data_IF_037389340907
#
_entry.id   IF_037389340907
#
_cell.length_a   1.000
_cell.length_b   1.000
_cell.length_c   1.000
_cell.angle_alpha   90.00
_cell.angle_beta   90.00
_cell.angle_gamma   90.00
#
_symmetry.space_group_name_H-M   'P 1'
#
loop_
_entity.id
_entity.type
_entity.pdbx_description
1 polymer ?
#
# COMPACT_ATOMS: atom_id res chain seq x y z
N UNK A 1 -0.64 -22.76 -27.16
CA UNK A 1 -1.95 -22.25 -25.88
C UNK A 1 -1.06 -22.23 -24.73
N UNK A 2 -0.43 -20.66 -24.95
CA UNK A 2 0.74 -20.07 -23.80
C UNK A 2 -0.02 -20.40 -22.55
N UNK A 3 0.88 -21.09 -21.76
CA UNK A 3 0.14 -20.86 -20.05
C UNK A 3 -0.48 -19.56 -20.04
N UNK A 4 -1.42 -19.50 -19.74
CA UNK A 4 -2.18 -18.12 -19.06
C UNK A 4 -1.90 -18.31 -17.44
N UNK A 5 -1.24 -17.28 -16.89
CA UNK A 5 -0.28 -17.28 -15.72
C UNK A 5 -1.47 -16.74 -15.18
N UNK A 6 -2.41 -17.32 -14.28
CA UNK A 6 -3.85 -16.60 -13.48
C UNK A 6 -2.69 -15.91 -12.17
N UNK A 7 -2.68 -14.63 -12.14
CA UNK A 7 -2.05 -13.46 -11.72
C UNK A 7 -2.94 -13.48 -10.03
N UNK A 8 -4.14 -13.92 -10.28
CA UNK A 8 -5.19 -13.33 -9.31
C UNK A 8 -4.53 -14.54 -8.35
N UNK A 9 -5.23 -15.82 -8.28
CA UNK A 9 -4.86 -17.23 -7.72
C UNK A 9 -2.81 -17.06 -7.26
N UNK A 10 -2.10 -16.81 -8.22
CA UNK A 10 -0.99 -17.34 -7.70
C UNK A 10 0.12 -16.45 -7.08
N UNK A 11 -0.32 -15.11 -7.42
CA UNK A 11 0.21 -13.84 -6.96
C UNK A 11 -0.84 -12.80 -5.71
N UNK A 12 -1.62 -12.46 -6.38
CA UNK A 12 -2.85 -11.45 -5.24
C UNK A 12 -3.52 -12.45 -4.11
N UNK A 13 -3.68 -13.50 -4.50
CA UNK A 13 -4.47 -14.37 -3.01
C UNK A 13 -3.62 -14.87 -2.02
N UNK A 14 -2.33 -15.44 -2.63
CA UNK A 14 -1.16 -15.39 -1.52
C UNK A 14 -0.97 -14.27 -0.95
N UNK A 15 -0.94 -13.08 -1.73
CA UNK A 15 -0.23 -11.73 -0.86
C UNK A 15 -1.23 -11.31 0.24
N UNK A 16 -3.02 -11.45 -0.22
CA UNK A 16 -3.79 -10.73 0.82
C UNK A 16 -3.92 -11.73 2.03
N UNK A 17 -3.50 -12.93 1.94
CA UNK A 17 -3.82 -13.94 3.25
C UNK A 17 -2.37 -13.42 3.78
N UNK A 18 -1.28 -12.44 3.37
CA UNK A 18 0.14 -11.93 4.27
C UNK A 18 -0.48 -10.56 4.72
N UNK A 19 -1.65 -10.21 4.42
CA UNK A 19 -2.16 -8.86 5.35
C UNK A 19 -1.85 -8.58 6.74
N UNK A 20 -2.14 -9.76 7.14
CA UNK A 20 -1.55 -9.57 8.75
C UNK A 20 -0.07 -9.27 9.23
N UNK A 21 0.61 -10.43 8.68
CA UNK A 21 2.07 -9.76 8.60
C UNK A 21 2.87 -8.18 7.92
N UNK A 22 2.13 -8.12 6.94
CA UNK A 22 2.13 -6.93 6.51
C UNK A 22 1.82 -6.06 7.50
N UNK A 23 0.30 -5.72 8.00
CA UNK A 23 0.35 -4.65 9.26
C UNK A 23 1.36 -4.72 10.22
N UNK A 24 1.76 -5.91 10.65
CA UNK A 24 2.61 -5.94 11.56
C UNK A 24 3.92 -5.33 11.19
N UNK A 25 4.69 -5.61 9.91
CA UNK A 25 5.57 -4.64 9.74
C UNK A 25 5.46 -3.52 9.29
N UNK A 26 4.10 -2.96 8.76
CA UNK A 26 3.66 -1.59 8.41
C UNK A 26 3.99 -0.98 9.80
N UNK A 27 3.48 -1.63 11.03
CA UNK A 27 3.26 -0.70 12.40
C UNK A 27 4.79 -0.50 12.90
N UNK A 28 5.59 -1.72 12.75
CA UNK A 28 7.12 -1.82 13.37
C UNK A 28 7.14 -0.34 12.23
N UNK A 29 7.38 0.02 11.02
CA UNK A 29 8.44 0.66 10.85
C UNK A 29 7.48 2.28 10.86
N UNK A 30 6.05 2.42 10.74
CA UNK A 30 5.90 3.35 11.61
C UNK A 30 5.94 3.96 12.52
N UNK A 31 5.93 3.28 13.82
CA UNK A 31 6.77 3.43 15.14
C UNK A 31 8.43 4.23 15.08
N UNK A 32 8.90 3.41 13.92
CA UNK A 32 10.03 3.94 14.35
C UNK A 32 10.32 5.11 13.41
N UNK A 33 9.01 5.19 12.39
CA UNK A 33 9.40 6.92 12.09
C UNK A 33 8.80 7.46 13.13
N UNK A 34 7.53 7.48 13.72
CA UNK A 34 7.24 8.40 15.38
C UNK A 34 8.55 8.98 15.91
N UNK A 35 8.88 7.76 16.54
CA UNK A 35 10.01 8.09 17.39
C UNK A 35 10.84 8.96 16.85
N UNK A 36 11.69 9.06 14.99
CA UNK A 36 12.35 9.83 14.57
C UNK A 36 11.86 11.59 14.26
N UNK A 37 10.29 11.10 13.92
CA UNK A 37 9.75 12.97 14.27
C UNK A 37 9.78 13.15 15.15
N UNK A 38 9.50 12.54 16.51
CA UNK A 38 9.38 12.80 17.96
C UNK A 38 10.72 13.76 18.08
N UNK A 39 11.94 12.62 17.78
CA UNK A 39 12.80 13.48 18.05
C UNK A 39 13.01 14.42 17.35
N UNK A 40 13.11 14.47 15.95
CA UNK A 40 13.02 15.41 14.87
C UNK A 40 13.04 16.74 15.72
N UNK A 41 11.62 16.88 16.07
CA UNK A 41 10.55 17.98 16.41
C UNK A 41 10.86 18.42 17.88
N UNK A 42 11.80 17.63 19.01
CA UNK A 42 12.19 17.70 20.27
C UNK A 42 10.75 17.70 21.03
N UNK A 43 9.46 17.96 20.47
CA UNK A 43 8.20 17.41 21.51
C UNK A 43 7.12 17.75 20.54
N UNK A 44 6.25 16.78 20.02
CA UNK A 44 4.71 16.66 20.00
C UNK A 44 4.26 18.14 19.77
N UNK A 45 4.13 18.91 20.18
CA UNK A 45 3.54 20.22 20.35
C UNK A 45 4.15 20.94 19.29
N UNK A 46 5.29 21.32 18.85
CA UNK A 46 6.39 22.29 18.58
C UNK A 46 5.97 21.76 16.81
N UNK A 47 5.57 22.88 16.26
CA UNK A 47 4.71 22.60 14.43
C UNK A 47 6.51 23.03 13.66
N UNK A 48 7.51 23.48 14.13
CA UNK A 48 8.54 24.25 13.54
C UNK A 48 9.77 23.69 13.34
N UNK A 49 10.74 22.60 12.51
CA UNK A 49 11.64 22.56 12.84
C UNK A 49 12.90 22.87 11.40
N UNK A 50 13.34 23.98 11.80
CA UNK A 50 14.27 24.77 10.53
C UNK A 50 14.96 23.31 9.80
N UNK A 51 14.20 23.42 8.21
CA UNK A 51 14.29 21.89 7.36
C UNK A 51 15.69 22.06 6.75
N UNK A 52 16.82 22.66 7.06
CA UNK A 52 17.52 23.27 6.48
C UNK A 52 19.44 22.08 6.60
N UNK A 53 19.37 21.54 7.78
CA UNK A 53 20.24 20.20 8.41
C UNK A 53 19.89 19.56 8.72
N UNK A 54 18.94 18.77 8.72
CA UNK A 54 18.39 17.28 9.27
C UNK A 54 19.57 16.32 8.28
N UNK A 55 20.38 15.84 8.76
CA UNK A 55 21.38 14.71 8.11
C UNK A 55 20.25 13.69 8.48
N UNK A 56 19.78 12.99 7.21
CA UNK A 56 19.30 11.82 7.42
C UNK A 56 19.75 10.39 7.89
N UNK A 57 20.19 10.03 8.73
CA UNK A 57 20.96 8.98 9.05
C UNK A 57 20.73 7.72 7.96
N UNK A 58 22.00 6.89 7.23
CA UNK A 58 22.04 6.17 6.91
C UNK A 58 20.63 5.10 7.54
N UNK A 59 20.42 4.95 8.32
CA UNK A 59 19.74 3.74 9.06
C UNK A 59 18.45 3.80 8.78
N UNK A 60 17.88 5.34 8.61
CA UNK A 60 16.34 5.64 8.26
C UNK A 60 16.57 5.74 6.59
N UNK A 61 17.52 5.78 5.96
CA UNK A 61 17.36 6.10 4.37
C UNK A 61 17.12 4.38 4.29
N UNK A 62 17.98 3.74 4.74
CA UNK A 62 17.60 2.19 4.30
C UNK A 62 16.13 2.01 4.43
N UNK A 63 15.97 2.28 5.82
CA UNK A 63 14.70 1.66 6.46
C UNK A 63 13.28 2.79 5.38
N UNK A 64 13.51 3.61 4.76
CA UNK A 64 13.04 4.11 4.32
C UNK A 64 12.38 3.57 2.88
N UNK A 65 13.49 3.08 2.30
CA UNK A 65 13.61 2.45 1.01
C UNK A 65 12.85 0.81 1.08
N UNK A 66 13.10 0.40 2.47
CA UNK A 66 12.56 -0.85 3.05
C UNK A 66 10.71 -0.36 3.19
N UNK A 67 10.62 0.50 4.01
CA UNK A 67 9.31 0.85 4.24
C UNK A 67 7.93 0.99 2.32
N UNK A 68 8.93 1.60 1.65
CA UNK A 68 8.69 1.61 0.41
C UNK A 68 8.12 0.36 -0.03
N UNK A 69 8.62 -0.71 -0.08
CA UNK A 69 8.67 -2.09 -0.67
C UNK A 69 6.94 -2.44 0.28
N UNK A 70 8.16 -2.50 1.69
CA UNK A 70 6.45 -2.76 2.30
C UNK A 70 5.50 -2.18 2.03
N UNK A 71 5.28 -0.94 2.18
CA UNK A 71 3.72 -0.04 1.86
C UNK A 71 3.30 -0.83 0.27
N UNK A 72 3.84 -1.04 -0.60
CA UNK A 72 3.70 -1.56 -1.71
C UNK A 72 3.31 -3.09 -1.83
N UNK A 73 3.42 -3.65 -0.45
CA UNK A 73 2.77 -5.03 -0.34
C UNK A 73 1.92 -5.02 0.43
N UNK A 74 1.74 -4.07 1.01
CA UNK A 74 0.88 -3.70 1.81
C UNK A 74 -0.67 -3.49 1.69
N UNK A 75 -0.35 -2.37 0.37
CA UNK A 75 -1.29 -1.84 -0.35
C UNK A 75 -2.04 -3.11 -1.82
N UNK A 76 -1.63 -3.62 -2.03
CA UNK A 76 -1.59 -5.09 -2.72
C UNK A 76 -2.32 -5.88 -2.13
N UNK A 77 -1.58 -5.93 -1.00
CA UNK A 77 -2.36 -7.17 0.29
C UNK A 77 -4.09 -6.67 0.39
N UNK A 78 -3.76 -5.34 1.07
CA UNK A 78 -5.30 -4.93 1.77
C UNK A 78 -6.65 -4.61 0.54
N UNK A 79 -5.38 -4.56 -0.59
CA UNK A 79 -6.54 -4.30 -2.32
C UNK A 79 -7.15 -5.61 -2.45
N UNK A 80 -6.35 -6.61 -2.24
CA UNK A 80 -6.57 -8.27 -2.82
C UNK A 80 -7.08 -8.77 -1.97
N UNK A 81 -7.33 -8.64 0.02
CA UNK A 81 -8.06 -8.90 0.69
C UNK A 81 -9.64 -8.70 0.13
N UNK A 82 -10.05 -7.01 0.12
CA UNK A 82 -11.45 -6.13 -0.64
C UNK A 82 -11.72 -7.09 -1.68
N UNK A 83 -11.08 -7.55 -3.02
CA UNK A 83 -11.36 -7.72 -3.91
C UNK A 83 -11.93 -9.34 -4.27
N UNK A 84 -10.68 -10.07 -3.19
CA UNK A 84 -10.64 -11.50 -3.49
C UNK A 84 -11.51 -12.41 -1.91
N UNK A 85 -12.08 -10.68 -1.39
CA UNK A 85 -12.83 -11.54 -0.18
C UNK A 85 -11.72 -12.58 0.54
N UNK A 86 -10.92 -12.48 0.69
CA UNK A 86 -9.54 -13.60 1.11
C UNK A 86 -9.09 -12.73 2.90
N UNK A 87 -9.26 -13.58 3.91
CA UNK A 87 -8.91 -13.18 5.19
C UNK A 87 -7.40 -12.70 5.26
N UNK A 88 -6.82 -11.53 6.17
CA UNK A 88 -5.68 -11.28 6.29
C UNK A 88 -4.49 -12.04 6.60
N UNK A 89 -5.08 -13.40 7.54
CA UNK A 89 -4.35 -14.56 7.26
C UNK A 89 -4.73 -15.77 7.43
N UNK A 90 -4.05 -16.60 7.36
CA UNK A 90 -4.88 -18.52 7.62
C UNK A 90 -5.50 -18.46 8.82
N UNK A 91 -4.25 -18.08 9.67
CA UNK A 91 -4.43 -18.11 11.21
C UNK A 91 -5.57 -17.48 11.54
N UNK A 92 -6.10 -16.51 11.14
CA UNK A 92 -7.29 -15.19 11.18
C UNK A 92 -8.69 -15.85 10.46
N UNK A 93 -8.69 -16.99 9.52
CA UNK A 93 -9.29 -17.97 8.86
C UNK A 93 -9.93 -18.63 9.50
N UNK A 94 -8.59 -19.56 10.27
CA UNK A 94 -9.37 -20.35 11.51
C UNK A 94 -10.00 -20.38 12.65
N UNK A 95 -9.79 -19.42 12.82
CA UNK A 95 -10.40 -18.32 14.29
C UNK A 95 -11.64 -17.67 14.18
N UNK A 96 -11.85 -17.26 12.71
CA UNK A 96 -13.35 -16.44 12.21
C UNK A 96 -13.66 -17.31 10.84
N UNK A 97 -13.80 -18.62 11.66
CA UNK A 97 -14.57 -18.80 10.18
C UNK A 97 -15.36 -18.51 8.96
N UNK A 98 -16.22 -18.19 9.71
CA UNK A 98 -17.38 -16.83 9.27
C UNK A 98 -17.16 -15.51 8.98
N UNK A 99 -16.06 -15.23 9.04
CA UNK A 99 -15.20 -13.82 8.44
C UNK A 99 -14.57 -13.84 7.06
N UNK A 100 -14.64 -13.77 6.10
CA UNK A 100 -14.04 -14.05 4.85
C UNK A 100 -13.07 -12.53 4.90
N UNK A 101 -13.11 -11.75 5.56
CA UNK A 101 -11.97 -10.60 4.73
C UNK A 101 -12.93 -9.54 6.32
N UNK A 102 -10.81 -9.03 6.39
CA UNK A 102 -11.01 -7.62 7.63
C UNK A 102 -11.07 -7.15 7.08
N UNK A 103 -12.01 -5.96 7.11
CA UNK A 103 -12.36 -4.46 6.14
C UNK A 103 -11.23 -3.47 6.67
N UNK A 104 -11.50 -3.40 8.49
CA UNK A 104 -10.24 -2.60 9.19
C UNK A 104 -8.80 -2.80 8.77
N UNK A 105 -8.38 -4.25 8.92
CA UNK A 105 -7.00 -4.26 8.66
C UNK A 105 -6.58 -3.58 6.88
N UNK A 106 -7.66 -4.22 5.92
CA UNK A 106 -7.68 -3.99 4.80
C UNK A 106 -7.01 -2.14 4.50
N UNK A 107 -8.23 -1.51 4.66
CA UNK A 107 -8.14 -0.15 4.91
C UNK A 107 -6.72 0.72 5.94
N UNK A 108 -6.48 -0.01 7.10
CA UNK A 108 -5.11 0.42 7.14
C UNK A 108 -4.29 -0.29 6.53
N UNK A 109 -3.59 -0.97 5.83
CA UNK A 109 -2.73 -1.44 5.19
C UNK A 109 -2.71 -1.03 4.09
N UNK A 110 -3.74 -0.12 3.23
CA UNK A 110 -3.89 1.15 2.27
C UNK A 110 -3.47 2.11 2.45
N UNK A 111 -4.05 2.89 3.27
CA UNK A 111 -3.95 3.87 3.99
C UNK A 111 -2.61 4.33 4.52
N UNK A 112 -2.74 3.37 5.31
CA UNK A 112 -1.02 3.38 5.85
C UNK A 112 0.42 3.26 5.08
N UNK A 113 0.37 2.29 4.11
CA UNK A 113 0.91 1.94 2.91
C UNK A 113 1.37 2.81 2.13
N UNK A 114 -0.37 4.04 1.54
CA UNK A 114 -0.28 5.42 1.03
C UNK A 114 0.96 6.17 1.75
N UNK A 115 0.80 6.04 3.25
CA UNK A 115 1.72 7.10 3.44
C UNK A 115 3.16 6.52 3.72
N UNK A 116 3.31 5.83 3.15
CA UNK A 116 5.07 5.51 3.47
C UNK A 116 5.64 6.06 2.46
N UNK A 117 4.89 6.48 1.56
CA UNK A 117 5.51 7.21 0.21
C UNK A 117 5.16 8.70 0.67
N UNK A 118 5.00 9.09 1.93
CA UNK A 118 5.07 10.67 2.21
C UNK A 118 5.46 10.82 3.58
N UNK A 119 6.43 9.79 3.66
CA UNK A 119 7.04 10.24 5.00
C UNK A 119 8.52 9.29 5.03
N UNK A 120 9.68 9.44 5.20
CA UNK A 120 10.13 10.73 5.58
C UNK A 120 10.94 11.44 4.50
N UNK A 121 10.05 12.15 3.44
CA UNK A 121 10.72 12.12 2.25
C UNK A 121 10.57 13.74 1.26
N UNK A 122 9.77 14.74 2.13
CA UNK A 122 9.43 15.53 1.47
C UNK A 122 11.12 16.37 1.08
N UNK A 123 12.41 15.71 1.17
CA UNK A 123 13.89 15.73 0.60
C UNK A 123 14.58 15.14 -0.47
N UNK A 124 13.81 14.22 -0.88
CA UNK A 124 13.89 13.77 -1.98
C UNK A 124 13.45 13.73 -3.39
N UNK A 125 14.18 13.92 -4.47
CA UNK A 125 13.59 14.17 -5.85
C UNK A 125 13.30 12.77 -6.49
N UNK A 126 13.23 11.68 -5.85
CA UNK A 126 13.52 10.40 -6.07
C UNK A 126 12.17 9.88 -5.68
N UNK A 127 11.37 10.44 -4.26
CA UNK A 127 10.61 9.58 -3.77
C UNK A 127 9.65 9.83 -4.70
N UNK A 128 9.07 11.04 -5.23
CA UNK A 128 7.87 11.44 -6.28
C UNK A 128 7.87 10.19 -7.07
N UNK A 129 9.21 10.12 -8.15
CA UNK A 129 9.44 9.11 -9.10
C UNK A 129 9.09 7.75 -8.77
N UNK A 130 9.48 7.32 -7.05
CA UNK A 130 9.30 6.05 -7.29
C UNK A 130 7.88 5.77 -6.71
N UNK A 131 7.09 6.90 -5.94
CA UNK A 131 6.14 6.82 -5.67
C UNK A 131 4.68 6.70 -7.08
N UNK A 132 5.59 7.39 -7.85
CA UNK A 132 4.73 7.25 -9.33
C UNK A 132 4.82 5.93 -9.80
N UNK A 133 6.00 5.47 -10.06
CA UNK A 133 6.76 4.09 -10.57
C UNK A 133 5.43 3.08 -9.55
N UNK A 134 5.12 3.37 -8.56
CA UNK A 134 4.91 1.79 -7.76
C UNK A 134 3.36 2.37 -8.02
N UNK A 135 2.79 3.21 -8.14
CA UNK A 135 0.73 3.92 -8.00
C UNK A 135 0.73 2.86 -9.51
N UNK A 136 1.55 3.68 -10.50
CA UNK A 136 1.35 2.73 -11.98
C UNK A 136 1.54 1.15 -12.11
N UNK A 137 2.57 0.49 -11.36
CA UNK A 137 3.10 -0.78 -11.17
C UNK A 137 1.69 -1.41 -10.56
N UNK A 138 0.99 -0.79 -9.20
CA UNK A 138 0.09 -1.16 -8.65
C UNK A 138 -1.62 -1.26 -9.33
N UNK A 139 -1.87 -0.21 -9.64
CA UNK A 139 -3.00 0.11 -11.23
C UNK A 139 -3.21 -0.80 -12.09
N UNK A 140 -1.45 -1.07 -12.55
CA UNK A 140 -2.04 -2.63 -13.62
C UNK A 140 -1.78 -3.63 -13.27
N UNK A 141 -1.00 -3.86 -12.38
CA UNK A 141 -1.46 -5.77 -11.14
C UNK A 141 -2.92 -5.50 -10.64
N UNK A 142 -3.57 -4.43 -10.58
CA UNK A 142 -5.15 -4.20 -9.95
C UNK A 142 -5.36 -4.84 -11.14
N UNK A 143 -5.66 -3.95 -12.58
CA UNK A 143 -6.60 -4.18 -13.66
C UNK A 143 -6.08 -5.75 -14.14
N UNK A 144 -5.44 -5.86 -14.00
CA UNK A 144 -5.15 -7.31 -14.41
C UNK A 144 -5.71 -8.44 -13.60
N UNK A 145 -5.92 -8.47 -12.32
CA UNK A 145 -6.40 -8.81 -11.69
C UNK A 145 -7.73 -9.02 -11.12
N UNK A 146 -8.68 -7.96 -11.61
CA UNK A 146 -10.13 -7.71 -11.82
C UNK A 146 -10.47 -9.29 -12.72
N UNK A 147 -11.43 -9.78 -12.12
CA UNK A 147 -12.57 -10.83 -12.67
C UNK A 147 -13.40 -10.55 -13.46
N UNK A 148 -13.44 -11.04 -14.58
CA UNK A 148 -13.80 -10.81 -15.92
C UNK A 148 -15.70 -10.57 -15.50
N UNK A 149 -16.26 -11.43 -14.57
CA UNK A 149 -17.73 -11.20 -13.99
C UNK A 149 -17.59 -10.01 -13.50
N UNK A 150 -16.34 -9.10 -12.84
CA UNK A 150 -16.43 -8.08 -11.97
C UNK A 150 -16.85 -6.98 -13.13
N UNK A 151 -15.75 -6.72 -14.38
CA UNK A 151 -15.81 -6.08 -15.34
C UNK A 151 -16.94 -6.04 -16.16
N UNK A 152 -17.73 -7.50 -16.08
CA UNK A 152 -19.02 -7.35 -17.23
C UNK A 152 -19.86 -6.34 -15.84
N UNK A 153 -20.34 -6.14 -14.88
CA UNK A 153 -20.89 -5.59 -13.99
C UNK A 153 -20.48 -4.18 -13.78
N UNK A 154 -19.22 -3.63 -14.05
CA UNK A 154 -18.61 -2.04 -13.87
C UNK A 154 -19.16 -1.54 -15.65
N UNK A 155 -19.02 -2.01 -16.45
CA UNK A 155 -18.87 -2.20 -17.57
C UNK A 155 -20.43 -1.17 -18.01
N UNK A 156 -21.66 -1.32 -17.30
CA UNK A 156 -22.60 -0.91 -17.66
C UNK A 156 -22.88 0.60 -17.03
N UNK A 157 -21.90 1.04 -16.30
CA UNK A 157 -21.93 2.38 -16.00
C UNK A 157 -20.83 3.07 -16.53
N UNK A 158 -19.37 2.53 -16.07
CA UNK A 158 -18.29 3.02 -16.74
C UNK A 158 -16.94 2.18 -17.26
N UNK A 159 -16.29 2.51 -18.36
CA UNK A 159 -15.22 1.15 -18.86
C UNK A 159 -14.23 1.18 -17.67
N UNK A 160 -14.28 0.11 -16.77
CA UNK A 160 -13.47 -0.23 -15.76
C UNK A 160 -11.87 0.31 -15.73
N UNK A 161 -11.31 0.23 -17.54
CA UNK A 161 -10.41 0.71 -17.62
C UNK A 161 -9.99 2.53 -17.80
N UNK A 162 -11.08 2.83 -18.20
CA UNK A 162 -11.27 4.07 -17.48
C UNK A 162 -11.39 4.61 -15.88
N UNK A 163 -12.49 3.93 -15.30
CA UNK A 163 -12.39 4.22 -14.17
C UNK A 163 -11.11 4.21 -13.08
N UNK A 164 -10.07 3.37 -13.58
CA UNK A 164 -8.96 2.93 -13.17
C UNK A 164 -7.78 3.75 -13.58
N UNK A 165 -7.75 4.50 -14.61
CA UNK A 165 -7.54 5.93 -15.22
C UNK A 165 -7.78 6.87 -14.44
N UNK A 166 -9.09 7.28 -14.26
CA UNK A 166 -9.35 7.92 -13.11
C UNK A 166 -8.91 7.84 -11.41
N UNK A 167 -8.92 7.13 -11.07
CA UNK A 167 -8.62 6.60 -9.85
C UNK A 167 -6.56 6.62 -9.70
N UNK A 168 -6.13 6.66 -10.83
CA UNK A 168 -4.37 6.69 -10.75
C UNK A 168 -4.48 8.26 -10.92
N UNK A 169 -5.01 8.81 -11.64
CA UNK A 169 -4.73 10.31 -12.06
C UNK A 169 -5.05 10.90 -10.79
N UNK A 170 -5.96 10.70 -9.84
CA UNK A 170 -6.55 11.09 -8.59
C UNK A 170 -4.86 10.79 -7.52
N UNK A 171 -4.93 9.41 -7.52
CA UNK A 171 -3.77 9.15 -6.37
C UNK A 171 -2.43 10.06 -7.30
N UNK A 172 -2.09 10.44 -8.64
CA UNK A 172 -1.05 10.74 -8.52
C UNK A 172 -1.52 11.87 -8.11
N UNK A 173 -2.08 12.72 -8.41
CA UNK A 173 -2.80 14.08 -8.39
C UNK A 173 -2.14 14.42 -7.02
N UNK A 174 -2.50 13.30 -5.80
CA UNK A 174 -2.01 13.55 -4.46
C UNK A 174 -0.92 13.26 -4.45
N UNK A 175 -0.04 12.98 -4.85
CA UNK A 175 1.24 12.09 -4.46
C UNK A 175 2.13 13.19 -5.10
N UNK A 176 2.06 13.94 -6.09
CA UNK A 176 3.24 14.84 -7.06
C UNK A 176 3.02 16.45 -6.25
#
# INVERSE_FOLDING_TARGET
>A
MIFAFDFTENILKPLAQLGGFFLLLLGVIWIIYAIYETKRRGSFKKRKVETWDFDITKFLKILTYFGFIVGIFSILSGVGELILKVPPSTAYALLNSTTERNIFTAIILIVFGVFTFLKPINDLPIASVIGLLVASLIVAIITLAIPPQLVQVIAVFIDPKILLVIIFIIIFAIIA
#
